data_IF_090866892593
#
_entry.id   IF_090866892593
#
_cell.length_a   1.000
_cell.length_b   1.000
_cell.length_c   1.000
_cell.angle_alpha   90.00
_cell.angle_beta   90.00
_cell.angle_gamma   90.00
#
_symmetry.space_group_name_H-M   'P 1'
#
loop_
_entity.id
_entity.type
_entity.pdbx_description
1 polymer ?
#
# COMPACT_ATOMS: atom_id res chain seq x y z
N UNK A 1 -11.36 18.30 3.70
CA UNK A 1 -10.22 18.03 2.96
C UNK A 1 -11.00 19.02 1.99
N UNK A 2 -10.10 20.27 1.95
CA UNK A 2 -10.93 21.10 0.11
C UNK A 2 -10.85 19.83 -1.14
N UNK A 3 -11.62 20.34 -2.17
CA UNK A 3 -11.70 20.28 -3.05
C UNK A 3 -10.60 20.51 -4.22
N UNK A 4 -9.97 19.89 -5.14
CA UNK A 4 -8.86 20.78 -5.27
C UNK A 4 -7.19 20.83 -4.53
N UNK A 5 -7.40 20.21 -3.72
CA UNK A 5 -5.82 20.02 -2.81
C UNK A 5 -4.82 18.94 -3.15
N UNK A 6 -5.62 17.83 -4.35
CA UNK A 6 -4.77 16.94 -4.96
C UNK A 6 -4.94 16.61 -6.11
N UNK A 7 -6.17 17.34 -6.59
CA UNK A 7 -6.35 17.03 -8.36
C UNK A 7 -6.94 18.94 -9.06
N UNK A 8 -6.43 19.28 -9.97
CA UNK A 8 -6.77 19.93 -10.10
C UNK A 8 -8.60 19.84 -11.01
N UNK A 9 -9.62 20.89 -10.23
CA UNK A 9 -10.91 21.01 -10.80
C UNK A 9 -11.15 21.57 -12.05
N UNK A 10 -11.18 20.22 -13.18
CA UNK A 10 -11.24 20.27 -14.35
C UNK A 10 -12.52 20.84 -15.06
N UNK A 11 -12.98 21.75 -16.21
CA UNK A 11 -14.18 22.97 -16.10
C UNK A 11 -15.53 21.36 -16.25
N UNK A 12 -15.12 20.25 -17.41
CA UNK A 12 -16.12 19.27 -17.46
C UNK A 12 -16.96 18.87 -15.94
N UNK A 13 -16.13 19.52 -14.90
CA UNK A 13 -16.76 18.47 -13.63
C UNK A 13 -17.92 19.86 -13.34
N UNK A 14 -19.33 18.80 -13.26
CA UNK A 14 -20.38 19.48 -12.63
C UNK A 14 -19.90 19.88 -11.20
N UNK A 15 -19.40 18.58 -10.24
CA UNK A 15 -18.94 18.95 -8.70
C UNK A 15 -17.77 19.52 -8.67
N UNK A 16 -17.07 19.94 -7.51
CA UNK A 16 -15.42 19.73 -7.67
C UNK A 16 -14.80 18.86 -7.12
N UNK A 17 -16.03 18.15 -6.54
CA UNK A 17 -15.38 16.93 -5.71
C UNK A 17 -15.66 15.25 -7.05
N UNK A 18 -16.28 15.78 -8.16
CA UNK A 18 -16.37 14.70 -8.89
C UNK A 18 -15.21 14.13 -9.34
N UNK A 19 -15.27 12.57 -9.89
CA UNK A 19 -14.00 11.83 -10.36
C UNK A 19 -14.34 11.05 -11.64
N UNK A 20 -13.29 10.70 -12.17
CA UNK A 20 -13.58 9.88 -13.15
C UNK A 20 -13.78 8.70 -13.23
N UNK A 21 -15.18 8.09 -13.37
CA UNK A 21 -15.49 6.71 -14.12
C UNK A 21 -15.10 6.33 -15.04
N UNK A 22 -15.37 7.09 -16.13
CA UNK A 22 -14.71 6.59 -17.80
C UNK A 22 -14.10 7.76 -18.12
N UNK A 23 -12.30 6.85 -18.73
CA UNK A 23 -11.83 8.31 -19.76
C UNK A 23 -11.68 7.74 -20.78
N UNK A 24 -11.76 8.76 -21.61
CA UNK A 24 -11.70 8.22 -23.12
C UNK A 24 -10.20 7.86 -23.69
N UNK A 25 -10.09 6.94 -24.36
CA UNK A 25 -8.80 6.05 -24.73
C UNK A 25 -8.88 6.55 -26.36
N UNK A 26 -7.65 6.85 -27.40
CA UNK A 26 -7.46 7.04 -28.79
C UNK A 26 -7.36 5.54 -28.93
N UNK A 27 -7.40 5.88 -30.76
CA UNK A 27 -7.23 4.30 -31.08
C UNK A 27 -5.98 3.61 -30.62
N UNK A 28 -4.82 4.30 -30.67
CA UNK A 28 -3.57 3.43 -30.25
C UNK A 28 -3.43 3.47 -28.81
N UNK A 29 -4.45 3.45 -28.37
CA UNK A 29 -4.06 3.49 -26.29
C UNK A 29 -5.39 1.80 -25.96
N UNK A 30 -4.98 1.68 -25.06
CA UNK A 30 -5.82 0.46 -24.83
C UNK A 30 -7.24 1.14 -24.13
N UNK A 31 -8.15 0.25 -24.58
CA UNK A 31 -9.51 1.03 -24.60
C UNK A 31 -10.88 -0.35 -25.44
N UNK A 32 -11.91 0.16 -24.91
CA UNK A 32 -13.40 -0.60 -24.59
C UNK A 32 -14.30 0.03 -25.31
N UNK A 33 -15.36 -0.85 -26.32
CA UNK A 33 -16.35 0.41 -26.30
C UNK A 33 -17.36 0.44 -25.35
N UNK A 34 -17.57 1.17 -25.15
CA UNK A 34 -19.08 1.25 -23.84
C UNK A 34 -20.14 2.11 -24.70
N UNK A 35 -21.10 2.93 -23.90
CA UNK A 35 -22.05 3.74 -24.36
C UNK A 35 -21.90 4.95 -24.37
N UNK A 36 -20.37 5.14 -23.61
CA UNK A 36 -20.24 6.54 -23.39
C UNK A 36 -18.77 6.80 -24.43
N UNK A 37 -18.68 5.96 -25.55
CA UNK A 37 -17.53 5.85 -26.71
C UNK A 37 -16.41 5.04 -26.15
N UNK A 38 -15.54 4.98 -26.76
CA UNK A 38 -14.24 4.58 -26.92
C UNK A 38 -13.71 4.73 -25.50
N UNK A 39 -13.25 3.96 -24.32
CA UNK A 39 -12.20 4.35 -23.13
C UNK A 39 -11.61 3.49 -22.44
N UNK A 40 -11.75 3.69 -21.77
CA UNK A 40 -11.14 2.80 -20.11
C UNK A 40 -11.73 3.21 -18.88
N UNK A 41 -11.70 2.27 -17.95
CA UNK A 41 -12.23 2.39 -16.10
C UNK A 41 -10.93 3.56 -16.00
N UNK A 42 -11.75 4.33 -14.91
CA UNK A 42 -11.25 5.21 -13.94
C UNK A 42 -10.57 4.13 -13.00
N UNK A 43 -9.12 5.08 -12.58
CA UNK A 43 -8.22 4.05 -11.18
C UNK A 43 -9.35 4.02 -10.76
N UNK A 44 -10.22 4.27 -9.78
CA UNK A 44 -10.86 3.81 -8.54
C UNK A 44 -12.08 3.03 -9.46
N UNK A 45 -12.66 2.69 -10.48
CA UNK A 45 -13.30 2.12 -10.85
C UNK A 45 -12.43 0.60 -10.93
N UNK A 46 -11.34 0.93 -11.46
CA UNK A 46 -10.48 -0.81 -11.32
C UNK A 46 -10.53 -1.60 -10.70
N UNK A 47 -10.26 -1.07 -9.12
CA UNK A 47 -10.03 -1.45 -8.16
C UNK A 47 -11.87 -1.80 -7.69
N UNK A 48 -12.71 -1.23 -7.61
CA UNK A 48 -14.01 -1.26 -7.12
C UNK A 48 -14.75 -2.63 -7.94
N UNK A 49 -14.10 -2.54 -9.06
CA UNK A 49 -14.54 -3.79 -9.99
C UNK A 49 -13.66 -4.93 -9.72
N UNK A 50 -12.36 -5.11 -9.69
CA UNK A 50 -11.81 -6.15 -9.33
C UNK A 50 -11.70 -6.83 -7.83
N UNK A 51 -12.10 -6.05 -7.14
CA UNK A 51 -12.70 -6.48 -5.80
C UNK A 51 -13.78 -7.05 -5.55
N UNK A 52 -15.19 -6.47 -6.30
CA UNK A 52 -16.54 -6.90 -6.09
C UNK A 52 -16.25 -8.70 -6.69
N UNK A 53 -15.42 -8.88 -8.14
CA UNK A 53 -15.61 -10.04 -8.77
C UNK A 53 -14.84 -10.80 -8.54
N UNK A 54 -13.34 -10.72 -8.08
CA UNK A 54 -12.51 -11.54 -6.98
C UNK A 54 -12.55 -12.06 -5.49
N UNK A 55 -13.26 -10.95 -4.89
CA UNK A 55 -13.10 -11.16 -3.93
C UNK A 55 -14.34 -10.88 -3.29
N UNK A 56 -15.82 -10.48 -3.80
CA UNK A 56 -17.17 -10.25 -3.92
C UNK A 56 -17.53 -8.66 -3.36
N UNK A 57 -18.75 -8.62 -2.42
CA UNK A 57 -18.92 -6.86 -2.52
C UNK A 57 -18.63 -6.46 -1.30
N UNK A 58 -18.28 -7.53 -0.18
CA UNK A 58 -17.46 -6.70 1.02
C UNK A 58 -16.41 -7.68 0.84
N UNK A 59 -15.24 -6.99 1.87
CA UNK A 59 -14.30 -7.65 2.43
C UNK A 59 -14.19 -7.57 3.58
N UNK A 60 -13.18 -8.38 4.07
CA UNK A 60 -12.57 -8.08 5.44
C UNK A 60 -11.93 -7.15 5.47
N UNK A 61 -10.99 -6.86 4.92
CA UNK A 61 -10.07 -5.50 5.20
C UNK A 61 -9.14 -4.90 3.80
N UNK A 62 -9.65 -3.57 3.66
CA UNK A 62 -9.05 -2.97 2.52
C UNK A 62 -7.74 -2.49 3.02
N UNK A 63 -6.63 -2.34 2.69
CA UNK A 63 -5.18 -1.75 2.87
C UNK A 63 -4.79 -0.95 1.66
N UNK A 64 -3.83 0.16 2.47
CA UNK A 64 -2.62 1.21 1.63
C UNK A 64 -2.07 1.54 2.44
N UNK A 65 -1.48 2.62 1.17
CA UNK A 65 -0.33 3.45 2.13
C UNK A 65 -1.79 4.51 2.12
N UNK A 66 -1.07 5.85 3.85
CA UNK A 66 -1.79 6.98 4.08
C UNK A 66 -2.39 7.81 3.25
N UNK A 67 -1.58 7.91 2.03
CA UNK A 67 -1.81 8.99 0.86
C UNK A 67 -3.07 8.30 -0.31
N UNK A 68 -3.55 6.95 0.01
CA UNK A 68 -4.62 6.49 -0.77
C UNK A 68 -5.83 6.98 -0.04
N UNK A 69 -5.77 7.25 1.58
CA UNK A 69 -6.81 7.25 2.09
C UNK A 69 -8.25 8.68 1.60
N UNK A 70 -7.55 9.26 0.73
CA UNK A 70 -7.86 10.35 0.20
C UNK A 70 -7.40 10.77 -1.28
N UNK A 71 -7.75 10.74 -2.68
CA UNK A 71 -9.29 10.64 -2.52
C UNK A 71 -9.67 9.01 -3.22
N UNK A 72 -8.48 7.85 -3.21
CA UNK A 72 -8.86 6.95 -3.86
C UNK A 72 -9.40 5.95 -2.97
N UNK A 73 -9.72 5.43 -1.54
CA UNK A 73 -10.37 4.84 -0.83
C UNK A 73 -11.74 5.23 -0.80
N UNK A 74 -11.91 6.73 -1.02
CA UNK A 74 -13.31 7.21 -0.43
C UNK A 74 -14.06 6.99 -1.88
N UNK A 75 -13.25 7.00 -2.77
CA UNK A 75 -14.26 7.29 -4.18
C UNK A 75 -14.29 5.72 -4.52
N UNK A 76 -13.44 4.80 -3.86
CA UNK A 76 -14.44 3.19 -4.19
C UNK A 76 -15.19 2.92 -3.29
N UNK A 77 -15.21 3.70 -1.91
CA UNK A 77 -15.99 3.83 -1.07
C UNK A 77 -17.53 3.87 -1.72
N UNK A 78 -17.47 5.30 -2.19
CA UNK A 78 -18.99 5.93 -2.51
C UNK A 78 -19.32 5.03 -3.86
N UNK A 79 -18.29 4.38 -5.02
CA UNK A 79 -18.79 3.65 -5.79
C UNK A 79 -19.77 2.32 -5.23
N UNK A 80 -18.62 1.71 -4.58
CA UNK A 80 -19.44 0.36 -3.68
C UNK A 80 -20.77 0.53 -2.90
N UNK A 81 -21.08 1.29 -2.18
CA UNK A 81 -22.26 2.37 -1.32
C UNK A 81 -23.16 2.55 -2.82
N UNK A 82 -22.71 3.41 -3.78
CA UNK A 82 -23.90 3.81 -5.21
C UNK A 82 -24.41 2.15 -5.85
N UNK A 83 -23.12 1.63 -5.63
CA UNK A 83 -23.14 0.36 -6.84
C UNK A 83 -24.33 -0.61 -6.18
N UNK A 84 -23.89 -0.71 -5.04
CA UNK A 84 -23.83 -2.13 -4.46
C UNK A 84 -24.95 -1.71 -3.05
N UNK A 85 -25.53 -0.68 -2.65
CA UNK A 85 -25.64 -0.46 -1.09
C UNK A 85 -24.92 -1.30 -0.32
N UNK A 86 -23.94 -1.19 -0.12
CA UNK A 86 -23.07 -1.74 1.06
C UNK A 86 -21.46 -1.21 1.23
N UNK A 87 -21.03 -1.26 2.48
CA UNK A 87 -19.87 -0.95 2.65
C UNK A 87 -18.75 -1.82 1.73
N UNK A 88 -17.71 -0.89 1.20
CA UNK A 88 -16.67 -1.91 0.70
C UNK A 88 -15.91 -2.86 1.44
N UNK A 89 -15.47 -2.30 2.65
CA UNK A 89 -14.56 -3.72 3.25
C UNK A 89 -14.80 -3.30 5.17
N UNK A 90 -14.49 -4.16 5.96
CA UNK A 90 -15.37 -4.43 7.17
C UNK A 90 -14.36 -3.32 7.75
N UNK A 91 -12.90 -3.37 7.62
CA UNK A 91 -11.38 -2.95 8.44
C UNK A 91 -10.89 -1.85 7.12
N UNK A 92 -10.08 -1.19 7.55
CA UNK A 92 -9.53 -0.40 6.95
C UNK A 92 -8.25 0.08 7.48
N UNK A 93 -7.15 -0.22 6.47
CA UNK A 93 -5.87 -0.48 7.65
C UNK A 93 -4.93 0.72 6.36
N UNK A 94 -4.10 1.98 6.72
CA UNK A 94 -3.44 2.64 6.20
C UNK A 94 -2.17 2.39 6.75
N UNK A 95 -1.32 2.22 6.00
CA UNK A 95 0.25 3.13 6.84
C UNK A 95 0.95 3.88 6.03
N UNK A 96 1.59 3.95 7.42
CA UNK A 96 2.77 5.42 6.81
C UNK A 96 3.94 5.17 5.34
N UNK A 97 4.16 6.24 5.11
CA UNK A 97 4.73 5.85 3.61
C UNK A 97 6.73 5.96 3.90
N UNK A 98 7.22 5.08 3.23
CA UNK A 98 8.48 4.72 3.19
C UNK A 98 8.75 6.16 2.53
N UNK A 99 9.95 6.60 3.79
CA UNK A 99 10.80 7.83 3.20
C UNK A 99 12.64 7.37 3.27
N UNK A 100 12.74 8.38 2.35
CA UNK A 100 14.59 8.12 2.30
C UNK A 100 15.25 9.28 2.82
N UNK A 101 15.52 9.14 4.20
CA UNK A 101 16.17 10.09 4.59
C UNK A 101 14.92 11.30 5.18
N UNK A 102 15.10 12.24 4.70
CA UNK A 102 13.65 12.76 5.44
C UNK A 102 12.95 13.85 4.08
N UNK A 103 12.94 12.60 2.21
CA UNK A 103 12.34 13.22 1.48
C UNK A 103 11.30 11.66 1.22
N UNK A 104 10.16 12.13 0.71
CA UNK A 104 9.68 10.88 0.45
C UNK A 104 10.32 10.28 -1.13
N UNK A 105 9.86 8.75 -0.98
CA UNK A 105 10.56 7.73 -1.72
C UNK A 105 9.86 8.00 -3.20
N UNK A 106 10.42 8.54 -4.29
CA UNK A 106 9.57 8.19 -5.43
C UNK A 106 10.47 8.66 -6.90
N UNK A 107 10.18 8.29 -7.89
CA UNK A 107 10.37 7.95 -8.97
C UNK A 107 10.58 9.14 -9.86
N UNK A 108 10.12 10.44 -9.66
CA UNK A 108 10.31 11.55 -10.23
C UNK A 108 11.93 11.97 -9.20
N UNK A 109 12.12 11.88 -8.01
CA UNK A 109 13.51 12.12 -7.23
C UNK A 109 14.17 11.34 -7.61
N UNK A 110 14.29 10.18 -8.18
CA UNK A 110 15.27 9.20 -9.11
C UNK A 110 15.87 8.33 -7.46
N UNK A 111 15.71 8.68 -6.18
CA UNK A 111 15.60 8.24 -4.90
C UNK A 111 15.12 6.74 -4.91
N UNK A 112 14.57 5.91 -5.53
CA UNK A 112 13.77 4.86 -5.78
C UNK A 112 15.05 3.94 -5.03
N UNK A 113 15.30 3.12 -4.10
CA UNK A 113 15.69 1.46 -3.72
C UNK A 113 14.84 0.51 -3.86
N UNK A 114 15.71 -0.75 -4.78
CA UNK A 114 14.75 -1.29 -5.31
C UNK A 114 15.19 -2.83 -4.13
N UNK A 115 14.21 -3.53 -3.73
CA UNK A 115 14.29 -4.76 -3.13
C UNK A 115 15.40 -5.73 -3.56
N UNK A 116 15.36 -6.09 -5.20
CA UNK A 116 16.49 -6.93 -5.58
C UNK A 116 17.91 -5.97 -5.41
N UNK A 117 18.38 -4.83 -4.89
CA UNK A 117 19.57 -4.45 -4.73
C UNK A 117 19.78 -4.44 -3.61
N UNK A 118 18.68 -4.28 -2.65
CA UNK A 118 19.08 -4.03 -1.27
C UNK A 118 19.61 -5.76 -1.21
N UNK A 119 18.98 -7.05 -1.41
CA UNK A 119 19.36 -7.93 -1.59
C UNK A 119 20.88 -8.63 -1.88
N UNK A 120 21.60 -7.80 -2.71
CA UNK A 120 22.83 -8.24 -2.87
C UNK A 120 24.03 -7.79 -1.75
N UNK A 121 23.71 -7.00 -0.60
CA UNK A 121 24.24 -6.32 0.34
C UNK A 121 23.79 -6.87 1.49
N UNK A 122 22.87 -7.10 1.95
CA UNK A 122 22.34 -7.40 3.07
C UNK A 122 21.04 -8.52 2.93
N UNK A 123 21.10 -9.54 4.29
CA UNK A 123 20.01 -10.39 4.21
C UNK A 123 18.81 -10.16 4.30
N UNK A 124 17.88 -10.87 3.68
CA UNK A 124 16.25 -10.74 3.91
C UNK A 124 15.96 -10.48 4.79
N UNK A 125 16.17 -11.41 5.94
CA UNK A 125 15.59 -11.03 7.60
C UNK A 125 16.32 -9.53 8.45
N UNK A 126 17.33 -9.37 7.85
CA UNK A 126 17.80 -7.91 7.93
C UNK A 126 16.59 -7.12 8.01
N UNK A 127 16.66 -7.19 6.41
CA UNK A 127 16.09 -5.96 5.60
C UNK A 127 14.18 -5.51 6.17
N UNK A 128 13.97 -7.10 6.42
CA UNK A 128 12.27 -7.70 6.69
C UNK A 128 12.30 -6.73 8.73
N UNK A 129 13.06 -7.09 9.41
CA UNK A 129 13.42 -6.50 10.41
C UNK A 129 13.53 -4.92 10.77
N UNK A 130 14.36 -4.31 9.45
CA UNK A 130 14.08 -2.84 9.35
C UNK A 130 13.35 -2.26 8.99
N UNK A 131 12.13 -2.90 8.07
CA UNK A 131 10.72 -2.62 7.52
C UNK A 131 9.26 -2.63 8.86
N UNK A 132 9.74 -3.80 9.73
CA UNK A 132 9.41 -3.77 11.27
C UNK A 132 10.36 -2.99 12.18
N UNK A 133 10.57 -1.89 11.68
CA UNK A 133 11.37 -1.24 12.50
C UNK A 133 10.54 0.14 13.07
N UNK A 134 9.65 0.25 12.98
CA UNK A 134 8.68 1.52 12.88
C UNK A 134 7.27 1.01 13.14
N UNK A 135 6.42 1.55 13.95
CA UNK A 135 5.06 1.27 13.80
C UNK A 135 4.12 1.69 12.92
N UNK A 136 3.74 0.42 11.80
CA UNK A 136 3.04 0.72 10.57
C UNK A 136 2.08 1.75 10.54
N UNK A 137 1.42 2.70 11.33
CA UNK A 137 1.30 4.26 10.84
C UNK A 137 1.63 5.20 10.55
N UNK A 138 2.66 5.29 11.30
CA UNK A 138 4.49 6.34 11.11
C UNK A 138 4.84 6.18 9.66
N UNK A 139 5.85 7.60 9.42
CA UNK A 139 6.36 7.21 8.57
C UNK A 139 7.64 6.25 8.58
N UNK A 140 8.60 5.56 8.02
CA UNK A 140 9.22 4.50 8.20
C UNK A 140 10.49 5.37 7.32
N UNK A 141 11.24 6.21 8.43
CA UNK A 141 12.59 6.42 7.39
C UNK A 141 13.53 5.63 7.36
N UNK A 142 14.62 5.07 6.05
CA UNK A 142 15.09 4.49 5.99
C UNK A 142 16.66 4.92 5.49
N UNK A 143 17.33 4.39 5.98
CA UNK A 143 18.53 4.80 6.13
C UNK A 143 19.51 4.04 6.43
N UNK A 144 21.04 4.25 6.22
CA UNK A 144 22.22 3.31 6.77
C UNK A 144 22.04 3.21 8.67
N UNK A 145 21.91 4.07 9.14
CA UNK A 145 21.46 3.52 10.88
C UNK A 145 20.44 2.64 10.96
N UNK A 146 19.43 2.37 10.39
CA UNK A 146 18.58 1.47 10.40
C UNK A 146 19.12 -0.14 10.37
N UNK A 147 19.63 -0.58 9.14
CA UNK A 147 20.04 -1.32 8.19
C UNK A 147 21.14 -1.64 9.73
N UNK A 148 21.93 -1.10 10.11
CA UNK A 148 23.16 -1.41 11.00
C UNK A 148 22.65 -2.00 12.18
N UNK A 149 21.72 -0.90 12.69
CA UNK A 149 20.44 -1.60 13.68
C UNK A 149 19.99 -2.73 13.75
N UNK A 150 19.60 -3.12 12.42
CA UNK A 150 18.80 -4.07 12.29
C UNK A 150 19.45 -5.94 12.57
N UNK A 151 20.68 -5.21 11.41
CA UNK A 151 21.85 -6.27 11.55
C UNK A 151 22.11 -6.74 13.19
N UNK A 152 22.43 -5.21 13.68
CA UNK A 152 23.14 -5.66 15.17
C UNK A 152 22.06 -6.70 16.12
N UNK A 153 20.67 -6.49 15.70
CA UNK A 153 19.87 -7.02 16.24
C UNK A 153 19.40 -8.42 15.81
N UNK A 154 19.85 -8.86 14.77
CA UNK A 154 19.78 -10.20 14.20
C UNK A 154 20.63 -10.54 14.50
N UNK A 155 22.05 -10.42 14.40
CA UNK A 155 23.06 -11.03 15.27
C UNK A 155 23.09 -11.48 16.38
N UNK A 156 22.29 -10.65 17.26
CA UNK A 156 22.31 -10.61 18.87
C UNK A 156 21.29 -11.71 18.92
N UNK A 157 20.17 -11.97 18.32
CA UNK A 157 18.99 -12.83 18.16
C UNK A 157 20.09 -14.24 17.92
N UNK A 158 20.39 -14.21 16.64
CA UNK A 158 21.46 -15.73 16.52
C UNK A 158 22.09 -16.31 17.40
N UNK A 159 23.21 -15.12 18.40
CA UNK A 159 24.22 -15.55 19.13
C UNK A 159 23.18 -15.84 20.26
N UNK A 160 22.09 -15.37 20.74
CA UNK A 160 21.36 -15.98 21.94
C UNK A 160 20.94 -17.11 21.80
N UNK A 161 20.28 -17.19 20.61
CA UNK A 161 19.63 -18.67 20.11
C UNK A 161 20.96 -20.02 20.19
N UNK A 162 22.36 -19.67 19.64
CA UNK A 162 23.55 -20.56 19.62
C UNK A 162 23.67 -20.98 21.04
N UNK A 163 23.44 -20.24 22.09
CA UNK A 163 23.66 -20.07 22.96
C UNK A 163 23.06 -21.23 24.41
N UNK A 164 21.59 -21.40 23.50
CA UNK A 164 20.96 -22.51 24.09
C UNK A 164 20.70 -23.96 23.44
N UNK A 165 21.08 -24.71 24.99
CA UNK A 165 21.23 -25.84 24.63
C UNK A 165 20.24 -26.23 23.39
N UNK A 166 20.53 -27.44 22.18
CA UNK A 166 20.28 -27.77 21.45
C UNK A 166 19.34 -28.93 21.73
N UNK A 167 19.14 -29.16 22.44
CA UNK A 167 18.05 -30.24 22.73
C UNK A 167 16.98 -29.61 23.73
N UNK A 168 16.65 -28.40 23.62
CA UNK A 168 15.12 -27.94 23.41
C UNK A 168 13.96 -28.19 22.27
N UNK A 169 13.21 -28.70 22.14
CA UNK A 169 12.57 -28.93 21.06
C UNK A 169 12.02 -27.87 21.00
N UNK A 170 10.97 -26.68 20.42
CA UNK A 170 10.44 -26.23 20.33
C UNK A 170 8.96 -25.80 20.16
N UNK A 171 8.62 -27.67 20.10
CA UNK A 171 7.69 -28.53 19.75
C UNK A 171 6.82 -28.62 21.21
N UNK A 172 7.44 -28.36 22.07
CA UNK A 172 7.54 -28.66 23.86
C UNK A 172 7.26 -27.69 24.53
N UNK A 173 7.02 -25.78 24.04
CA UNK A 173 6.54 -25.06 24.18
C UNK A 173 5.22 -24.93 24.39
N UNK A 174 4.24 -24.81 25.01
CA UNK A 174 3.28 -24.36 25.11
C UNK A 174 3.08 -22.75 25.02
N UNK A 175 2.56 -22.34 24.58
CA UNK A 175 2.00 -20.98 24.30
C UNK A 175 1.48 -20.39 25.56
N UNK A 176 2.27 -19.37 25.87
CA UNK A 176 1.50 -18.57 27.28
C UNK A 176 0.54 -18.16 27.15
N UNK A 177 -0.61 -18.70 27.95
CA UNK A 177 -1.72 -17.71 27.81
C UNK A 177 -2.42 -16.36 27.74
#
# INVERSE_FOLDING_TARGET
MMPGSRVQVADYKKGSSDFVLWKPSAENEIGWESPWGRGRPGWHLECSTMIKKHLGEIIDIHGGGEDLTFPHHENELAQSKCCNNKKLANYWVHNGLLRIEDSKMSKSLKNFILMKDLLKDHDGEVIRLAMLGSHYRQPLIWNENLISQSTKTINNLYNSINGLDKDINLNDCEPDE
#
